data_IF_154086285796
#
_entry.id   IF_154086285796
#
_cell.length_a   1.000
_cell.length_b   1.000
_cell.length_c   1.000
_cell.angle_alpha   90.00
_cell.angle_beta   90.00
_cell.angle_gamma   90.00
#
_symmetry.space_group_name_H-M   'P 1'
#
loop_
_entity.id
_entity.type
_entity.pdbx_description
1 polymer ?
#
# COMPACT_ATOMS: atom_id res chain seq x y z
N UNK A 1 64.84 -38.01 -13.29
CA UNK A 1 64.00 -37.81 -12.22
C UNK A 1 63.38 -35.90 -13.02
N UNK A 2 64.84 -35.07 -12.91
CA UNK A 2 64.52 -33.46 -13.10
C UNK A 2 63.89 -33.53 -14.03
N UNK A 3 64.26 -33.78 -15.45
CA UNK A 3 63.79 -33.49 -16.62
C UNK A 3 62.36 -33.99 -17.04
N UNK A 4 61.66 -34.78 -16.52
CA UNK A 4 60.53 -35.42 -16.47
C UNK A 4 59.36 -34.67 -15.74
N UNK A 5 59.86 -34.09 -14.66
CA UNK A 5 59.44 -32.71 -13.93
C UNK A 5 59.15 -31.34 -15.31
N UNK A 6 60.61 -31.15 -15.56
CA UNK A 6 60.46 -30.14 -16.65
C UNK A 6 59.43 -30.30 -17.34
N UNK A 7 59.52 -31.72 -18.20
CA UNK A 7 58.51 -31.89 -19.46
C UNK A 7 57.36 -31.66 -19.05
N UNK A 8 56.62 -32.12 -18.47
CA UNK A 8 55.06 -32.04 -17.71
C UNK A 8 55.34 -30.53 -17.78
N UNK A 9 56.27 -29.59 -17.04
CA UNK A 9 55.24 -28.19 -16.40
C UNK A 9 55.33 -27.72 -17.82
N UNK A 10 56.96 -27.49 -19.13
CA UNK A 10 56.39 -27.05 -20.39
C UNK A 10 55.25 -27.54 -20.90
N UNK A 11 54.79 -28.38 -20.78
CA UNK A 11 53.28 -29.36 -21.43
C UNK A 11 52.12 -28.40 -21.16
N UNK A 12 52.05 -28.68 -19.58
CA UNK A 12 51.12 -27.46 -19.08
C UNK A 12 50.98 -26.64 -19.56
N UNK A 13 52.21 -25.44 -19.84
CA UNK A 13 52.13 -24.28 -20.13
C UNK A 13 51.57 -24.01 -21.55
N UNK A 14 52.14 -24.70 -22.52
CA UNK A 14 51.76 -24.79 -24.09
C UNK A 14 50.28 -24.75 -24.15
N UNK A 15 49.54 -25.65 -23.16
CA UNK A 15 47.96 -26.25 -23.49
C UNK A 15 47.25 -25.36 -22.98
N UNK A 16 47.61 -24.07 -21.81
CA UNK A 16 46.84 -23.37 -21.23
C UNK A 16 46.33 -21.73 -22.10
N UNK A 17 46.76 -21.82 -23.32
CA UNK A 17 46.58 -20.52 -23.80
C UNK A 17 45.70 -20.26 -24.87
N UNK A 18 44.50 -20.94 -25.00
CA UNK A 18 43.42 -21.01 -26.20
C UNK A 18 41.97 -20.59 -25.27
N UNK A 19 41.87 -19.12 -24.85
CA UNK A 19 40.15 -18.62 -24.54
C UNK A 19 40.51 -17.47 -24.78
N UNK A 20 40.97 -16.68 -25.62
CA UNK A 20 40.76 -14.85 -25.52
C UNK A 20 40.18 -13.92 -26.53
N UNK A 21 39.24 -14.89 -27.49
CA UNK A 21 38.33 -14.26 -29.06
C UNK A 21 37.12 -14.49 -28.57
N UNK A 22 36.35 -13.58 -28.51
CA UNK A 22 35.08 -13.75 -28.50
C UNK A 22 33.82 -13.46 -27.13
N UNK A 23 33.69 -12.24 -26.69
CA UNK A 23 32.64 -12.49 -26.04
C UNK A 23 32.27 -10.99 -25.54
N UNK A 24 31.98 -9.90 -26.67
CA UNK A 24 31.55 -9.12 -26.20
C UNK A 24 30.07 -9.31 -26.53
N UNK A 25 28.99 -9.22 -25.71
CA UNK A 25 27.58 -9.54 -26.09
C UNK A 25 27.10 -7.86 -27.01
N UNK A 26 26.35 -8.54 -27.75
CA UNK A 26 25.20 -7.24 -28.75
C UNK A 26 24.86 -6.47 -27.69
N UNK A 27 24.96 -5.25 -27.87
CA UNK A 27 23.85 -3.96 -27.01
C UNK A 27 22.73 -4.29 -27.72
N UNK A 28 22.16 -4.96 -26.10
CA UNK A 28 20.46 -5.25 -26.38
C UNK A 28 20.07 -3.41 -26.02
N UNK A 29 19.34 -3.03 -27.40
CA UNK A 29 18.64 -1.55 -27.27
C UNK A 29 17.47 -1.82 -26.13
N UNK A 30 17.38 -1.35 -25.12
CA UNK A 30 16.29 -1.29 -24.35
C UNK A 30 15.11 -0.35 -25.06
N UNK A 31 13.67 -0.51 -24.61
CA UNK A 31 12.59 0.69 -24.90
C UNK A 31 13.07 1.49 -24.60
N UNK A 32 12.23 2.68 -24.61
CA UNK A 32 12.36 3.72 -24.37
C UNK A 32 11.58 3.82 -23.08
N UNK A 33 12.07 4.11 -22.15
CA UNK A 33 11.09 4.47 -20.68
C UNK A 33 9.57 5.02 -21.49
N UNK A 34 8.50 4.37 -20.91
CA UNK A 34 6.96 4.83 -20.75
C UNK A 34 6.92 6.42 -19.71
N UNK A 35 6.40 7.11 -20.47
CA UNK A 35 6.31 8.14 -19.56
C UNK A 35 5.54 7.59 -18.63
N UNK A 36 5.58 8.51 -17.36
CA UNK A 36 4.58 8.03 -16.24
C UNK A 36 2.65 8.32 -16.70
N UNK A 37 2.28 7.69 -16.70
CA UNK A 37 0.73 8.16 -17.18
C UNK A 37 0.28 9.17 -16.42
N UNK A 38 -0.65 9.90 -16.56
CA UNK A 38 -1.76 10.95 -16.10
C UNK A 38 -2.15 10.44 -14.82
N UNK A 39 -2.04 11.21 -13.68
CA UNK A 39 -2.71 10.29 -12.38
C UNK A 39 -4.44 10.22 -12.51
N UNK A 40 -4.74 8.66 -11.84
CA UNK A 40 -5.75 8.61 -11.58
C UNK A 40 -7.06 9.92 -11.03
N UNK A 41 -7.88 9.58 -12.44
CA UNK A 41 -8.92 11.28 -11.92
C UNK A 41 -10.07 10.18 -10.55
N UNK A 42 -9.05 10.57 -8.93
CA UNK A 42 -9.53 10.27 -8.43
C UNK A 42 -11.46 11.05 -8.11
N UNK A 43 -12.58 10.92 -8.25
CA UNK A 43 -13.45 11.09 -7.67
C UNK A 43 -13.85 11.19 -6.49
N UNK A 44 -14.31 13.14 -6.06
CA UNK A 44 -14.50 13.13 -5.01
C UNK A 44 -14.80 12.31 -3.83
N UNK A 45 -14.68 11.98 -3.24
CA UNK A 45 -15.43 10.93 -2.04
C UNK A 45 -17.28 11.66 -1.78
N UNK A 46 -18.03 10.65 -2.10
CA UNK A 46 -19.50 11.58 -2.32
C UNK A 46 -19.42 12.07 -0.86
N UNK A 47 -20.52 13.37 -1.22
CA UNK A 47 -20.44 14.25 0.18
C UNK A 47 -20.57 13.37 1.23
N UNK A 48 -20.25 13.64 2.46
CA UNK A 48 -20.33 12.68 3.97
C UNK A 48 -21.76 13.01 3.88
N UNK A 49 -22.34 11.83 4.40
CA UNK A 49 -24.06 12.38 4.21
C UNK A 49 -24.21 13.19 5.80
N UNK A 50 -24.93 14.51 6.22
CA UNK A 50 -24.97 15.37 6.67
C UNK A 50 -26.00 14.94 7.93
N UNK A 51 -25.21 13.88 8.86
CA UNK A 51 -25.96 13.18 9.33
C UNK A 51 -26.36 14.33 11.01
N UNK A 52 -25.25 14.48 11.21
CA UNK A 52 -25.01 15.72 12.41
C UNK A 52 -26.01 16.89 12.06
N UNK A 53 -26.80 17.29 10.82
CA UNK A 53 -27.42 18.39 10.71
C UNK A 53 -29.23 18.16 10.66
N UNK A 54 -29.03 16.36 10.83
CA UNK A 54 -30.50 16.60 11.23
C UNK A 54 -31.35 16.59 12.13
N UNK A 55 -30.83 17.08 13.48
CA UNK A 55 -30.71 17.65 14.60
C UNK A 55 -30.41 18.66 14.91
N UNK A 56 -30.79 19.93 15.74
CA UNK A 56 -29.74 20.94 16.38
C UNK A 56 -29.09 20.16 16.92
N UNK A 57 -27.51 20.95 16.95
CA UNK A 57 -26.27 20.44 17.42
C UNK A 57 -26.57 20.36 19.15
N UNK A 58 -27.72 21.27 20.22
CA UNK A 58 -27.90 20.67 21.38
C UNK A 58 -28.38 19.62 22.07
N UNK A 59 -29.47 19.19 20.86
CA UNK A 59 -29.92 17.52 20.98
C UNK A 59 -28.91 16.84 20.90
N UNK A 60 -27.93 17.01 19.90
CA UNK A 60 -26.98 16.22 19.72
C UNK A 60 -25.64 15.73 21.24
N UNK A 61 -25.52 17.21 21.35
CA UNK A 61 -24.64 17.10 22.94
C UNK A 61 -25.28 16.42 23.81
N UNK A 62 -26.53 17.16 24.02
CA UNK A 62 -27.80 16.38 25.32
C UNK A 62 -27.30 15.01 24.91
N UNK A 63 -27.62 14.50 23.53
CA UNK A 63 -27.50 12.98 23.73
C UNK A 63 -26.38 12.42 24.13
N UNK A 64 -25.22 12.71 23.73
CA UNK A 64 -24.06 12.31 23.58
C UNK A 64 -23.75 12.48 25.15
N UNK A 65 -24.24 13.20 26.19
CA UNK A 65 -23.80 13.76 27.56
C UNK A 65 -24.57 12.51 28.26
N UNK A 66 -25.68 12.28 27.73
CA UNK A 66 -26.87 11.51 28.41
C UNK A 66 -26.63 9.64 28.24
N UNK A 67 -26.32 9.20 26.81
CA UNK A 67 -25.91 8.18 26.67
C UNK A 67 -24.73 7.91 26.21
N UNK A 68 -23.41 7.10 26.91
CA UNK A 68 -21.88 7.13 26.08
C UNK A 68 -21.97 5.95 24.60
N UNK A 69 -23.40 5.08 24.53
CA UNK A 69 -23.70 4.89 23.33
C UNK A 69 -24.03 5.25 22.30
N UNK A 70 -24.50 6.64 22.20
CA UNK A 70 -25.21 7.58 21.83
C UNK A 70 -24.41 7.35 20.30
N UNK A 71 -25.18 7.85 18.97
CA UNK A 71 -24.63 7.62 17.96
C UNK A 71 -25.72 8.69 17.00
N UNK A 72 -24.69 9.93 16.67
CA UNK A 72 -25.59 11.40 15.79
C UNK A 72 -26.27 10.61 14.76
N UNK A 73 -25.83 9.58 14.00
CA UNK A 73 -26.15 9.40 12.73
C UNK A 73 -27.70 8.92 12.63
N UNK A 74 -27.88 8.10 13.46
CA UNK A 74 -29.43 7.18 13.28
C UNK A 74 -30.31 7.90 14.65
N UNK A 75 -29.31 8.41 15.52
CA UNK A 75 -30.51 9.36 16.60
C UNK A 75 -30.43 8.39 17.49
N UNK A 76 -29.67 7.10 18.01
CA UNK A 76 -29.98 5.86 18.42
C UNK A 76 -28.87 5.68 19.63
N UNK A 77 -29.02 5.76 20.54
CA UNK A 77 -28.15 4.86 21.74
C UNK A 77 -28.76 2.97 22.32
N UNK A 78 -27.49 2.61 23.16
CA UNK A 78 -27.72 1.27 23.12
C UNK A 78 -28.30 1.24 24.66
N UNK A 79 -29.23 0.83 24.68
CA UNK A 79 -29.52 0.25 26.69
C UNK A 79 -28.95 -0.88 27.02
N UNK A 80 -28.45 -0.68 28.15
CA UNK A 80 -28.16 -1.98 28.59
C UNK A 80 -28.73 -3.11 28.80
N UNK A 81 -29.90 -3.51 28.18
CA UNK A 81 -30.64 -4.34 27.65
C UNK A 81 -31.35 -4.12 26.43
N UNK A 82 -31.90 -5.22 25.40
CA UNK A 82 -32.16 -5.09 24.66
C UNK A 82 -32.01 -3.81 23.25
N UNK A 83 -32.65 -3.74 22.48
CA UNK A 83 -32.14 -3.21 21.04
C UNK A 83 -31.82 -1.65 21.23
N UNK A 84 -31.44 -0.62 20.36
CA UNK A 84 -30.77 0.31 20.27
C UNK A 84 -32.06 0.94 19.88
N UNK A 85 -32.52 2.41 20.83
CA UNK A 85 -33.39 3.08 21.18
C UNK A 85 -32.73 4.73 20.68
N UNK A 86 -34.21 5.05 19.82
CA UNK A 86 -34.09 6.65 19.66
C UNK A 86 -33.88 7.80 20.80
N UNK A 87 -33.08 8.63 20.72
CA UNK A 87 -33.02 9.29 21.98
C UNK A 87 -34.18 10.90 21.82
N UNK A 88 -34.66 10.95 22.82
CA UNK A 88 -35.53 12.40 22.81
C UNK A 88 -35.02 13.12 23.61
N UNK A 89 -34.12 14.48 23.28
CA UNK A 89 -34.28 15.91 23.98
C UNK A 89 -35.02 16.72 24.08
N UNK A 90 -34.95 17.64 25.33
CA UNK A 90 -35.90 18.89 25.05
C UNK A 90 -35.29 20.09 23.69
N UNK A 91 -34.35 19.63 23.23
CA UNK A 91 -33.83 20.03 22.02
C UNK A 91 -34.21 19.54 20.64
N UNK A 92 -34.74 20.47 19.24
CA UNK A 92 -35.62 20.49 18.24
C UNK A 92 -34.60 20.54 16.96
#
# INVERSE_FOLDING_TARGET
MKYAAMIVSVSFILLGQSAAVAQVPPPVLLPPPLLPGPPPIVAPPPPEPDYARRYDPRHSDWCAHRYRSYRAYDNTYQPYEGPRRLCYSPFS
#
